data_IF_264627390680
#
_entry.id   IF_264627390680
#
_cell.length_a   1.000
_cell.length_b   1.000
_cell.length_c   1.000
_cell.angle_alpha   90.00
_cell.angle_beta   90.00
_cell.angle_gamma   90.00
#
_symmetry.space_group_name_H-M   'P 1'
#
loop_
_entity.id
_entity.type
_entity.pdbx_description
1 polymer ?
#
# COMPACT_ATOMS: atom_id res chain seq x y z
N UNK A 1 -14.40 -0.38 -7.40
CA UNK A 1 -13.73 0.45 -6.77
C UNK A 1 -14.42 0.06 -5.06
N UNK A 2 -13.03 -0.03 -4.63
CA UNK A 2 -13.19 -0.54 -2.58
C UNK A 2 -12.84 0.97 -2.41
N UNK A 3 -13.91 1.73 -1.23
CA UNK A 3 -13.94 2.69 -0.66
C UNK A 3 -13.42 1.56 0.89
N UNK A 4 -11.77 2.49 1.34
CA UNK A 4 -11.66 2.26 2.68
C UNK A 4 -11.60 3.45 3.29
N UNK A 5 -12.36 3.06 4.49
CA UNK A 5 -12.87 4.20 5.50
C UNK A 5 -10.70 4.51 6.49
N UNK A 6 -10.28 3.53 6.13
CA UNK A 6 -9.16 4.13 6.95
C UNK A 6 -7.62 4.40 6.22
N UNK A 7 -7.68 4.21 4.15
CA UNK A 7 -6.45 5.02 3.73
C UNK A 7 -6.94 6.12 2.96
N UNK A 8 -8.11 6.94 3.70
CA UNK A 8 -7.88 8.41 3.34
C UNK A 8 -8.13 8.94 2.32
N UNK A 9 -8.13 7.65 1.22
CA UNK A 9 -8.77 7.42 -0.15
C UNK A 9 -9.05 6.16 -0.71
N UNK A 10 -9.81 6.20 -1.93
CA UNK A 10 -10.31 4.92 -2.84
C UNK A 10 -8.83 4.21 -2.91
N UNK A 11 -9.08 2.84 -3.22
CA UNK A 11 -8.01 1.96 -4.15
C UNK A 11 -8.67 1.17 -4.97
N UNK A 12 -7.78 0.63 -5.83
CA UNK A 12 -8.47 -0.63 -7.41
C UNK A 12 -7.51 -1.27 -6.26
N UNK A 13 -7.98 -3.06 -7.01
CA UNK A 13 -7.58 -3.79 -7.08
C UNK A 13 -7.39 -4.56 -8.87
N UNK A 14 -6.26 -4.94 -8.71
CA UNK A 14 -5.92 -6.11 -10.07
C UNK A 14 -6.34 -7.34 -10.16
N UNK A 15 -6.24 -8.11 -11.31
CA UNK A 15 -6.45 -9.19 -11.41
C UNK A 15 -5.11 -9.48 -11.48
N UNK A 16 -4.44 -10.71 -11.03
CA UNK A 16 -3.34 -11.13 -10.37
C UNK A 16 -3.12 -12.79 -11.21
N UNK A 17 -3.73 -13.54 -10.96
CA UNK A 17 -3.86 -14.93 -11.14
C UNK A 17 -4.98 -15.98 -10.78
N UNK A 18 -5.21 -17.17 -11.38
CA UNK A 18 -6.50 -17.72 -10.60
C UNK A 18 -6.38 -18.91 -9.86
N UNK A 19 -6.66 -19.38 -8.88
CA UNK A 19 -6.30 -19.79 -7.33
C UNK A 19 -7.47 -20.99 -7.46
N UNK A 20 -7.23 -22.09 -6.74
CA UNK A 20 -8.12 -23.26 -6.71
C UNK A 20 -8.81 -23.09 -5.22
N UNK A 21 -9.70 -23.01 -4.80
CA UNK A 21 -10.07 -22.94 -3.25
C UNK A 21 -10.68 -24.55 -2.78
N UNK A 22 -10.42 -25.52 -2.99
CA UNK A 22 -10.74 -27.31 -2.98
C UNK A 22 -11.09 -27.32 -4.17
N UNK A 23 -12.26 -27.30 -4.76
CA UNK A 23 -13.15 -27.83 -5.88
C UNK A 23 -13.77 -25.85 -6.60
N UNK A 24 -13.31 -24.98 -5.86
CA UNK A 24 -14.22 -23.57 -5.91
C UNK A 24 -13.09 -23.10 -6.49
N UNK A 25 -13.15 -22.71 -8.08
CA UNK A 25 -12.22 -21.77 -9.02
C UNK A 25 -12.93 -20.22 -8.57
N UNK A 26 -11.50 -19.52 -8.21
CA UNK A 26 -11.13 -18.04 -7.82
C UNK A 26 -10.32 -17.28 -8.84
N UNK A 27 -10.70 -15.62 -8.78
CA UNK A 27 -9.77 -14.81 -9.26
C UNK A 27 -9.29 -14.38 -8.42
N UNK A 28 -7.78 -14.25 -8.29
CA UNK A 28 -6.89 -13.39 -7.05
C UNK A 28 -6.76 -12.10 -7.38
N UNK A 29 -7.15 -10.84 -6.79
CA UNK A 29 -6.83 -9.69 -6.66
C UNK A 29 -5.91 -9.16 -6.06
N UNK A 30 -5.19 -8.34 -6.37
CA UNK A 30 -3.90 -7.60 -5.80
C UNK A 30 -4.11 -6.23 -5.90
N UNK A 31 -3.55 -5.55 -4.54
CA UNK A 31 -2.99 -4.04 -4.91
C UNK A 31 -1.75 -3.85 -5.61
N UNK A 32 -2.20 -3.07 -6.84
CA UNK A 32 -0.85 -3.03 -7.58
C UNK A 32 -0.22 -1.76 -6.86
N UNK A 33 1.56 -1.84 -7.27
CA UNK A 33 2.32 -1.20 -6.70
C UNK A 33 1.81 0.39 -6.93
N UNK A 34 1.55 0.53 -8.30
CA UNK A 34 1.25 2.12 -8.82
C UNK A 34 -0.15 2.74 -7.93
N UNK A 35 -0.76 2.01 -7.17
CA UNK A 35 -1.85 2.55 -6.30
C UNK A 35 -0.55 3.74 -4.98
N UNK A 36 0.28 3.44 -5.03
CA UNK A 36 1.03 4.04 -4.00
C UNK A 36 2.22 4.92 -4.78
N UNK A 37 2.30 4.35 -5.87
CA UNK A 37 3.68 5.58 -6.70
C UNK A 37 3.57 6.83 -6.71
N UNK A 38 4.05 7.88 -6.15
CA UNK A 38 4.30 9.07 -6.15
C UNK A 38 4.82 9.84 -7.59
N UNK A 39 5.41 9.00 -8.49
CA UNK A 39 5.58 9.35 -9.67
C UNK A 39 4.57 9.61 -10.42
N UNK A 40 3.68 9.10 -10.60
CA UNK A 40 2.73 8.38 -11.26
C UNK A 40 1.63 9.94 -11.31
N UNK A 41 1.34 10.67 -12.52
CA UNK A 41 0.36 11.56 -12.51
C UNK A 41 -0.67 11.21 -11.70
N UNK A 42 -1.47 10.47 -11.74
CA UNK A 42 -2.86 10.42 -10.77
C UNK A 42 -2.75 9.94 -9.23
N UNK A 43 -1.38 9.91 -8.66
CA UNK A 43 -1.56 9.92 -7.38
C UNK A 43 -0.30 11.56 -6.82
N UNK A 44 -0.41 12.01 -7.81
CA UNK A 44 0.33 13.47 -7.36
C UNK A 44 -0.75 14.64 -6.65
N UNK A 45 -2.12 14.31 -6.46
CA UNK A 45 -2.62 14.80 -5.76
C UNK A 45 -2.81 14.41 -4.07
N UNK A 46 -2.16 13.18 -3.81
CA UNK A 46 -2.00 12.79 -2.43
C UNK A 46 -0.50 13.56 -1.99
N UNK A 47 0.43 13.87 -2.46
CA UNK A 47 1.66 14.75 -2.01
C UNK A 47 1.02 16.16 -1.56
N UNK A 48 1.98 16.60 -0.53
CA UNK A 48 2.28 17.93 0.44
C UNK A 48 3.31 18.45 0.26
N UNK A 49 3.44 19.98 -0.16
CA UNK A 49 4.84 20.33 0.16
C UNK A 49 5.42 20.30 1.56
N UNK A 50 4.20 20.39 2.17
CA UNK A 50 4.59 20.24 4.21
C UNK A 50 5.26 18.47 4.42
N UNK A 51 4.98 17.35 3.61
CA UNK A 51 5.39 16.32 4.02
C UNK A 51 6.57 16.07 4.26
N UNK A 52 7.36 15.87 5.40
CA UNK A 52 9.17 15.86 5.82
C UNK A 52 9.95 15.25 4.48
N UNK A 53 10.88 15.49 4.41
CA UNK A 53 11.77 14.83 3.57
C UNK A 53 12.94 13.66 4.88
N UNK A 54 12.61 12.32 4.19
CA UNK A 54 13.50 11.77 5.05
C UNK A 54 14.76 10.80 4.43
N UNK A 55 14.40 11.08 2.60
CA UNK A 55 15.47 10.64 2.33
C UNK A 55 15.89 11.42 0.86
N UNK A 56 16.75 10.92 0.11
CA UNK A 56 17.22 11.32 -1.19
C UNK A 56 15.91 11.54 -2.41
N UNK A 57 16.06 12.65 -3.48
CA UNK A 57 15.34 12.90 -4.35
C UNK A 57 14.95 11.81 -5.19
N UNK A 58 16.07 10.87 -5.54
CA UNK A 58 15.69 9.50 -6.43
C UNK A 58 14.95 8.19 -5.45
N UNK A 59 14.71 8.31 -4.30
CA UNK A 59 13.49 7.42 -3.34
C UNK A 59 12.48 8.27 -2.98
N UNK A 60 12.76 9.20 -2.89
CA UNK A 60 11.36 10.50 -2.32
C UNK A 60 11.37 11.80 -2.86
N UNK A 61 10.23 11.82 -4.02
CA UNK A 61 10.02 12.95 -4.73
C UNK A 61 9.37 14.18 -3.76
N UNK A 62 9.88 15.33 -4.07
CA UNK A 62 9.67 16.45 -3.38
C UNK A 62 7.96 16.47 -3.13
N UNK A 63 7.09 16.88 -1.93
CA UNK A 63 6.95 17.33 -1.23
C UNK A 63 5.76 15.72 -1.52
N UNK A 64 6.29 14.56 -0.99
CA UNK A 64 5.30 13.20 -1.22
C UNK A 64 6.46 12.15 -0.29
N UNK A 65 6.03 11.04 0.39
CA UNK A 65 6.70 9.95 0.65
C UNK A 65 6.80 9.23 -0.51
N UNK A 66 7.86 8.23 0.00
CA UNK A 66 8.17 7.28 -0.77
C UNK A 66 7.32 6.00 -1.48
N UNK A 67 7.28 5.81 -2.61
CA UNK A 67 6.71 5.17 -3.08
C UNK A 67 6.37 3.74 -2.01
N UNK A 68 5.04 2.92 -2.11
CA UNK A 68 4.60 1.86 -1.10
C UNK A 68 4.03 2.73 0.17
N UNK A 69 4.04 3.90 0.66
CA UNK A 69 3.60 4.53 1.57
C UNK A 69 2.82 5.82 1.24
N UNK A 70 2.08 5.92 2.39
CA UNK A 70 0.60 6.78 2.40
C UNK A 70 0.44 8.34 3.44
N UNK A 71 0.18 9.28 3.08
CA UNK A 71 0.32 9.72 4.26
C UNK A 71 -1.57 9.71 4.84
N UNK A 72 -2.21 9.27 5.97
CA UNK A 72 -3.29 8.86 6.13
C UNK A 72 -3.81 10.23 7.54
N UNK A 73 -2.55 10.86 8.27
CA UNK A 73 -2.54 11.02 9.24
C UNK A 73 -2.96 13.37 8.92
N UNK A 74 -2.80 13.67 7.74
CA UNK A 74 -3.18 14.58 7.56
C UNK A 74 -4.79 14.93 7.26
N UNK A 75 -5.37 13.67 7.17
CA UNK A 75 -6.94 13.73 7.49
C UNK A 75 -7.45 13.93 8.97
N UNK A 76 -6.22 13.60 9.32
CA UNK A 76 -6.34 13.68 11.35
C UNK A 76 -6.58 14.60 11.81
N UNK A 77 -7.19 15.06 12.93
CA UNK A 77 -7.25 16.16 13.74
C UNK A 77 -5.90 16.58 14.09
N UNK A 78 -4.97 17.63 14.19
CA UNK A 78 -3.48 17.96 14.61
C UNK A 78 -2.54 17.31 13.61
N UNK A 79 -3.02 16.90 12.57
CA UNK A 79 -2.23 16.55 11.32
C UNK A 79 -0.98 15.74 11.64
N UNK A 80 -0.96 14.43 12.61
CA UNK A 80 0.33 13.89 13.07
C UNK A 80 0.54 13.00 11.86
N UNK A 81 1.63 12.87 11.82
CA UNK A 81 3.06 12.07 11.53
C UNK A 81 2.47 10.92 11.09
N UNK A 82 1.31 10.12 10.50
CA UNK A 82 1.21 8.85 10.59
C UNK A 82 1.04 8.24 9.07
N UNK A 83 1.84 7.33 8.84
CA UNK A 83 1.86 6.39 7.49
C UNK A 83 1.64 5.68 7.17
N UNK A 84 0.53 4.95 6.67
CA UNK A 84 0.40 3.55 6.06
C UNK A 84 1.48 3.06 4.99
N UNK A 85 1.85 2.02 5.00
CA UNK A 85 2.69 0.80 4.51
C UNK A 85 1.70 -0.35 3.94
N UNK A 86 2.31 -1.02 2.71
CA UNK A 86 2.25 -2.50 2.80
C UNK A 86 2.96 -3.20 4.07
N UNK A 87 2.69 -4.45 4.80
CA UNK A 87 3.63 -5.19 5.65
C UNK A 87 5.22 -5.39 5.13
N UNK A 88 5.98 -5.14 6.17
CA UNK A 88 7.46 -5.05 6.29
C UNK A 88 8.24 -3.69 5.02
N UNK A 89 6.86 -3.04 4.51
CA UNK A 89 7.41 -2.05 3.43
C UNK A 89 7.27 -2.54 1.94
N UNK A 90 6.23 -3.68 2.00
CA UNK A 90 6.08 -4.51 0.99
C UNK A 90 5.50 -3.73 -0.59
N UNK A 91 6.41 -3.62 -1.74
CA UNK A 91 6.12 -2.64 -2.87
C UNK A 91 6.87 -1.34 -2.60
N UNK A 92 7.55 -1.05 -1.41
CA UNK A 92 7.99 0.15 -1.65
C UNK A 92 9.74 0.34 -2.26
N UNK A 93 10.72 1.16 -2.12
CA UNK A 93 11.93 0.72 -2.28
C UNK A 93 13.01 0.49 -0.99
N UNK A 94 13.73 -0.64 -1.76
CA UNK A 94 15.04 -1.29 -0.82
C UNK A 94 15.67 -0.09 0.57
N UNK A 95 15.89 0.66 0.41
CA UNK A 95 16.13 1.59 1.35
C UNK A 95 15.21 2.32 1.86
N UNK A 96 13.76 1.94 2.04
CA UNK A 96 12.93 2.24 2.80
C UNK A 96 13.35 1.07 4.28
N UNK A 97 13.13 -0.01 3.58
CA UNK A 97 12.96 -1.64 4.75
C UNK A 97 14.59 -1.64 5.27
N UNK A 98 15.40 -1.47 4.58
CA UNK A 98 16.75 -1.76 4.50
C UNK A 98 17.59 -0.68 5.89
N UNK A 99 16.87 -0.12 6.16
CA UNK A 99 17.06 1.04 7.42
C UNK A 99 16.58 0.23 8.49
N UNK A 100 15.71 -1.04 8.37
CA UNK A 100 15.29 -1.39 9.66
C UNK A 100 15.70 -3.02 10.15
N UNK A 101 16.32 -2.98 11.07
CA UNK A 101 16.62 -4.36 11.81
C UNK A 101 15.36 -5.23 11.73
N UNK A 102 15.22 -6.29 12.03
CA UNK A 102 14.50 -7.20 12.58
C UNK A 102 13.48 -7.68 11.38
N UNK A 103 13.10 -6.81 10.39
CA UNK A 103 12.32 -7.52 9.58
C UNK A 103 12.66 -8.73 8.45
N UNK A 104 11.89 -9.04 7.78
CA UNK A 104 12.19 -9.80 6.40
C UNK A 104 12.22 -8.85 5.55
N UNK A 105 12.91 -9.47 4.05
CA UNK A 105 12.81 -8.67 2.87
C UNK A 105 11.44 -9.17 2.58
N UNK A 106 10.52 -7.90 2.22
CA UNK A 106 9.34 -7.62 1.85
C UNK A 106 9.15 -8.46 0.40
N UNK A 107 8.03 -10.04 0.47
CA UNK A 107 7.83 -10.56 -1.21
C UNK A 107 6.42 -10.97 -1.14
N UNK A 108 6.54 -11.52 -1.95
CA UNK A 108 4.79 -11.73 -2.28
C UNK A 108 4.28 -12.44 -1.33
N UNK A 109 4.20 -12.75 -0.27
CA UNK A 109 3.77 -13.48 1.11
C UNK A 109 3.16 -12.30 1.74
N UNK A 110 3.94 -10.82 1.37
CA UNK A 110 3.05 -9.90 2.18
C UNK A 110 1.96 -8.82 1.74
N UNK A 111 1.88 -9.38 0.39
CA UNK A 111 0.84 -9.09 -0.65
C UNK A 111 -0.72 -9.57 -0.24
N UNK A 112 -1.52 -8.05 -0.07
CA UNK A 112 -2.78 -8.16 0.34
C UNK A 112 -3.58 -8.48 -0.90
N UNK A 113 -4.28 -9.03 -0.76
CA UNK A 113 -4.99 -9.99 -1.94
C UNK A 113 -6.36 -10.44 -1.62
N UNK A 114 -7.93 -10.54 -2.31
CA UNK A 114 -9.16 -11.06 -2.17
C UNK A 114 -8.68 -11.81 -3.43
N UNK A 115 -9.31 -13.58 -2.71
CA UNK A 115 -9.82 -14.60 -4.19
C UNK A 115 -11.46 -14.43 -4.03
N UNK A 116 -11.93 -14.32 -5.35
CA UNK A 116 -13.33 -13.73 -5.76
C UNK A 116 -13.31 -15.02 -6.34
N UNK A 117 -14.68 -15.46 -5.97
CA UNK A 117 -15.32 -16.64 -7.19
C UNK A 117 -16.04 -15.32 -8.20
N UNK A 118 -15.70 -16.45 -9.61
CA UNK A 118 -16.10 -15.62 -10.34
C UNK A 118 -17.60 -15.12 -10.77
N UNK A 119 -18.34 -16.13 -10.41
CA UNK A 119 -19.60 -16.20 -11.16
C UNK A 119 -20.97 -15.86 -10.09
N UNK A 120 -20.65 -15.68 -8.74
CA UNK A 120 -21.20 -15.07 -7.77
C UNK A 120 -21.14 -13.92 -7.03
N UNK A 121 -19.32 -13.58 -7.53
CA UNK A 121 -19.01 -12.37 -6.60
C UNK A 121 -18.44 -12.88 -5.27
N UNK A 122 -18.59 -13.89 -4.63
CA UNK A 122 -18.34 -14.10 -3.41
C UNK A 122 -16.87 -13.91 -3.36
N UNK A 123 -15.95 -13.21 -1.74
CA UNK A 123 -15.06 -13.66 -1.31
C UNK A 123 -14.50 -15.10 -0.54
N UNK A 124 -13.70 -15.75 -1.42
CA UNK A 124 -14.02 -17.10 -1.03
C UNK A 124 -12.36 -17.75 0.44
N UNK A 125 -11.64 -16.16 -0.17
CA UNK A 125 -10.10 -15.83 0.41
C UNK A 125 -9.92 -14.63 0.49
N UNK A 126 -9.29 -14.15 1.63
CA UNK A 126 -8.48 -12.78 1.69
C UNK A 126 -7.45 -12.42 2.70
N UNK A 127 -6.34 -12.09 2.32
CA UNK A 127 -5.49 -11.49 3.73
C UNK A 127 -5.55 -10.01 3.17
N UNK A 128 -5.72 -9.07 4.13
CA UNK A 128 -5.79 -7.73 3.91
C UNK A 128 -4.86 -7.56 5.13
N UNK A 129 -3.77 -6.82 4.99
CA UNK A 129 -2.55 -6.60 6.10
C UNK A 129 -1.73 -5.05 5.65
N UNK A 130 -1.98 -4.09 6.07
CA UNK A 130 -1.28 -2.74 6.12
C UNK A 130 0.06 -2.76 7.79
N UNK A 131 0.36 -1.64 7.70
CA UNK A 131 1.58 -1.36 8.26
C UNK A 131 1.54 0.23 8.55
N UNK A 132 1.15 0.19 10.02
CA UNK A 132 1.23 2.13 10.68
C UNK A 132 3.06 2.11 11.11
N UNK A 133 3.26 3.27 10.64
CA UNK A 133 4.51 4.05 10.50
C UNK A 133 4.41 5.29 11.35
N UNK A 134 5.10 5.66 12.58
CA UNK A 134 5.63 6.95 12.82
C UNK A 134 6.61 7.68 12.07
N UNK A 135 5.98 8.81 11.54
CA UNK A 135 7.21 9.92 11.26
C UNK A 135 8.10 10.67 12.65
N UNK A 136 9.36 10.56 13.08
CA UNK A 136 10.11 11.30 13.73
C UNK A 136 10.84 12.23 13.19
N UNK A 137 10.81 13.62 13.68
CA UNK A 137 11.28 14.89 13.10
C UNK A 137 12.54 14.57 13.82
#
# INVERSE_FOLDING_TARGET
MKYSTHNSRSIYLRFDKSVMHGQIPTYRFVIPAAVYDPFLPENKGFCNQETPRYFDSGVQPQGCLPAGMLDIGRTKSGSPPVYLSGVHFYQSPPQIYQNFTGFQHPDNSDASYLDIEPYTGVIVSAFAASQINIGMS
#
